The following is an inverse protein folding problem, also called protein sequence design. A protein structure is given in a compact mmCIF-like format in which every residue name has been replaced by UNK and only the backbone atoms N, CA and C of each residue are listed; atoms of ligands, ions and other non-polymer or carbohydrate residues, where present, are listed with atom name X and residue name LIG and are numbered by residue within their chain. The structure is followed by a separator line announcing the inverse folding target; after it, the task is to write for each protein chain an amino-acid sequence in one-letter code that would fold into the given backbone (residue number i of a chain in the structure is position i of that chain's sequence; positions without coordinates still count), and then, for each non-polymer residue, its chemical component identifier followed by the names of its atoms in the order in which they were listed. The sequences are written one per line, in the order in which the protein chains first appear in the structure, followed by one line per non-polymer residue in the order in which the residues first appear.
data_IF_707450112810
#
_entry.id   IF_707450112810
#
_cell.length_a   1.000
_cell.length_b   1.000
_cell.length_c   1.000
_cell.angle_alpha   90.00
_cell.angle_beta   90.00
_cell.angle_gamma   90.00
#
_symmetry.space_group_name_H-M   'P 1'
#
loop_
_entity.id
_entity.type
_entity.pdbx_description
1 polymer ?
#
# COMPACT_ATOMS: atom_id res chain seq x y z
N UNK A 1 6.86 -1.96 20.88
CA UNK A 1 6.44 -2.99 20.07
C UNK A 1 5.38 -1.76 19.79
N UNK A 2 4.37 -2.39 17.99
CA UNK A 2 4.18 -2.16 17.05
C UNK A 2 2.99 -3.30 16.72
N UNK A 3 1.75 -2.74 16.34
CA UNK A 3 1.01 -4.23 16.17
C UNK A 3 0.32 -3.36 14.55
N UNK A 4 0.20 -4.24 13.50
CA UNK A 4 -0.81 -4.09 12.27
C UNK A 4 -2.15 -5.00 12.64
N UNK A 5 -3.33 -3.73 11.92
CA UNK A 5 -4.65 -4.82 11.89
C UNK A 5 -4.74 -4.45 10.53
N UNK A 6 -5.52 -5.64 9.62
CA UNK A 6 -5.46 -5.54 8.13
C UNK A 6 -7.02 -6.09 8.41
N UNK A 7 -8.20 -5.81 7.47
CA UNK A 7 -8.83 -6.70 6.77
C UNK A 7 -8.97 -6.39 5.50
N UNK A 8 -9.26 -7.82 4.92
CA UNK A 8 -9.26 -7.90 3.35
C UNK A 8 -10.13 -8.30 2.89
N UNK A 9 -11.27 -8.25 1.82
CA UNK A 9 -12.68 -9.06 1.47
C UNK A 9 -12.67 -9.05 -0.26
N UNK A 10 -12.94 -10.18 -0.62
CA UNK A 10 -13.00 -10.24 -2.08
C UNK A 10 -13.86 -10.69 -2.34
N UNK A 11 -14.53 -9.98 -3.67
CA UNK A 11 -15.88 -10.97 -4.22
C UNK A 11 -15.89 -11.08 -5.47
N UNK A 12 -15.91 -12.15 -5.84
CA UNK A 12 -16.04 -12.67 -7.46
C UNK A 12 -17.77 -12.34 -7.75
N UNK A 13 -17.39 -11.67 -8.92
CA UNK A 13 -18.79 -11.51 -9.97
C UNK A 13 -18.70 -12.13 -10.87
N UNK A 14 -19.36 -13.17 -10.87
CA UNK A 14 -19.56 -14.23 -11.71
C UNK A 14 -20.37 -13.75 -13.34
N UNK A 15 -21.08 -12.80 -13.06
CA UNK A 15 -21.91 -12.45 -14.31
C UNK A 15 -21.40 -11.39 -15.15
N UNK A 16 -20.11 -11.16 -15.01
CA UNK A 16 -19.19 -10.17 -16.01
C UNK A 16 -17.60 -10.62 -15.63
N UNK A 17 -17.21 -11.46 -15.24
CA UNK A 17 -15.95 -12.51 -15.17
C UNK A 17 -14.96 -11.53 -14.39
N UNK A 18 -15.04 -10.96 -13.25
CA UNK A 18 -14.36 -9.40 -12.73
C UNK A 18 -14.38 -10.17 -11.14
N UNK A 19 -13.69 -9.61 -10.45
CA UNK A 19 -13.36 -9.88 -8.87
C UNK A 19 -13.44 -8.66 -8.33
N UNK A 20 -13.95 -8.10 -7.25
CA UNK A 20 -13.57 -6.91 -6.82
C UNK A 20 -13.04 -7.14 -5.56
N UNK A 21 -12.01 -6.69 -5.32
CA UNK A 21 -11.37 -6.49 -3.68
C UNK A 21 -11.09 -5.15 -3.03
N UNK A 22 -11.62 -5.31 -1.59
CA UNK A 22 -11.67 -4.37 -0.93
C UNK A 22 -10.59 -4.58 0.60
N UNK A 23 -9.78 -3.95 0.78
CA UNK A 23 -8.89 -3.58 1.95
C UNK A 23 -8.88 -2.51 2.75
N UNK A 24 -9.06 -2.42 3.94
CA UNK A 24 -8.49 -1.85 5.00
C UNK A 24 -7.27 -2.11 5.98
N UNK A 25 -6.40 -1.52 6.26
CA UNK A 25 -4.68 -1.65 6.87
C UNK A 25 -4.69 -0.39 7.68
N UNK A 26 -4.27 -0.58 8.99
CA UNK A 26 -3.86 0.00 10.43
C UNK A 26 -2.51 -0.60 10.63
N UNK A 27 -1.64 0.21 10.22
CA UNK A 27 -0.53 0.05 10.72
C UNK A 27 0.67 0.28 11.56
N UNK A 28 1.77 0.43 12.20
CA UNK A 28 2.71 0.79 13.02
C UNK A 28 1.92 1.37 14.52
N UNK A 29 0.49 0.65 14.70
CA UNK A 29 -0.27 1.07 16.14
C UNK A 29 0.28 0.56 17.51
N UNK A 30 1.22 1.22 17.89
CA UNK A 30 2.25 1.08 19.11
C UNK A 30 2.92 2.67 19.84
N UNK A 31 3.18 1.84 21.12
CA UNK A 31 3.54 3.09 21.83
C UNK A 31 4.62 4.24 21.47
N UNK A 32 4.74 5.01 22.29
CA UNK A 32 5.25 6.08 21.57
C UNK A 32 6.89 6.06 21.89
N UNK A 33 7.54 6.43 21.38
CA UNK A 33 9.16 6.49 21.02
C UNK A 33 9.86 7.21 21.72
N UNK A 34 11.17 7.34 22.71
CA UNK A 34 12.09 8.65 22.76
C UNK A 34 12.91 8.05 21.60
N UNK A 35 13.44 9.41 21.48
CA UNK A 35 15.11 9.70 20.19
C UNK A 35 15.71 10.47 21.00
N UNK A 36 15.21 11.53 21.87
CA UNK A 36 16.46 12.31 22.22
C UNK A 36 16.33 12.78 23.85
N UNK A 37 15.19 13.19 24.07
CA UNK A 37 14.72 12.68 25.72
C UNK A 37 14.49 12.20 26.40
N UNK A 38 14.55 11.41 27.51
CA UNK A 38 13.58 11.06 28.32
C UNK A 38 12.42 11.46 29.01
N UNK A 39 12.05 12.64 28.81
CA UNK A 39 11.14 13.29 29.05
C UNK A 39 9.73 13.85 27.58
N UNK A 40 10.28 13.69 26.45
CA UNK A 40 9.74 13.54 25.22
C UNK A 40 9.62 12.37 24.59
N UNK A 41 7.92 11.81 24.60
CA UNK A 41 7.99 10.95 24.00
C UNK A 41 6.99 10.78 22.26
N UNK A 42 7.30 10.53 21.11
CA UNK A 42 7.11 11.01 20.11
C UNK A 42 6.11 9.71 19.79
N UNK A 43 5.38 9.82 18.97
CA UNK A 43 4.68 8.88 17.68
C UNK A 43 5.08 8.35 17.00
N UNK A 44 5.05 6.86 17.11
CA UNK A 44 5.40 6.49 15.73
C UNK A 44 4.15 6.32 14.53
N UNK A 45 4.90 6.36 13.13
CA UNK A 45 3.95 6.93 12.18
C UNK A 45 2.87 5.94 12.43
N UNK A 46 1.70 6.29 12.81
CA UNK A 46 0.37 5.03 12.60
C UNK A 46 0.22 5.68 11.23
N UNK A 47 -0.59 4.55 10.35
CA UNK A 47 -0.64 4.49 9.07
C UNK A 47 -1.80 3.99 8.48
N UNK A 48 -2.45 4.51 7.92
CA UNK A 48 -4.31 4.13 7.99
C UNK A 48 -4.32 3.94 6.04
N UNK A 49 -4.55 2.84 5.77
CA UNK A 49 -4.78 2.62 4.11
C UNK A 49 -5.86 1.86 4.22
N UNK A 50 -6.48 2.21 2.83
CA UNK A 50 -7.93 2.12 2.53
C UNK A 50 -7.53 1.69 0.67
N UNK A 51 -8.13 0.36 0.71
CA UNK A 51 -7.40 0.05 -1.08
C UNK A 51 -8.56 -0.66 -1.59
N UNK A 52 -8.70 -0.51 -2.79
CA UNK A 52 -9.76 -0.70 -3.84
C UNK A 52 -9.07 -1.66 -5.17
N UNK A 53 -9.73 -2.97 -5.63
CA UNK A 53 -9.26 -3.45 -6.64
C UNK A 53 -10.44 -3.92 -7.33
N UNK A 54 -10.27 -3.56 -8.77
CA UNK A 54 -11.11 -4.60 -9.74
C UNK A 54 -10.49 -4.51 -10.53
N UNK A 55 -10.12 -6.69 -10.45
CA UNK A 55 -9.69 -7.37 -11.96
C UNK A 55 -11.00 -7.63 -12.67
N UNK A 56 -10.04 -8.14 -14.11
CA UNK A 56 -11.19 -7.84 -14.90
C UNK A 56 -10.93 -8.89 -15.66
N UNK A 57 -11.42 -10.47 -16.10
CA UNK A 57 -10.67 -11.21 -16.94
C UNK A 57 -11.21 -11.02 -18.13
N UNK A 58 -10.62 -10.52 -19.30
CA UNK A 58 -10.60 -10.42 -20.83
C UNK A 58 -11.31 -11.77 -20.92
N UNK A 59 -10.15 -12.34 -20.97
CA UNK A 59 -10.16 -13.71 -21.84
C UNK A 59 -9.40 -14.76 -21.39
N UNK A 60 -9.78 -16.21 -21.31
CA UNK A 60 -8.42 -16.86 -20.01
C UNK A 60 -7.14 -16.50 -20.45
N UNK A 61 -6.60 -15.45 -21.03
CA UNK A 61 -5.56 -15.20 -21.23
C UNK A 61 -4.80 -13.72 -21.06
N UNK A 62 -5.87 -13.30 -20.56
CA UNK A 62 -6.04 -11.49 -20.74
C UNK A 62 -6.48 -11.19 -19.67
N UNK A 63 -5.75 -11.27 -18.31
CA UNK A 63 -6.50 -10.23 -17.23
C UNK A 63 -5.70 -8.47 -17.12
N UNK A 64 -7.06 -7.71 -16.82
CA UNK A 64 -7.12 -5.77 -16.05
C UNK A 64 -6.99 -6.31 -15.15
N UNK A 65 -6.22 -5.14 -14.15
CA UNK A 65 -6.80 -4.97 -12.78
C UNK A 65 -6.78 -3.67 -12.58
N UNK A 66 -8.15 -2.88 -12.12
CA UNK A 66 -7.45 -1.55 -11.60
C UNK A 66 -7.49 -0.96 -10.12
N UNK A 67 -7.36 -0.51 -9.71
CA UNK A 67 -6.37 -0.41 -8.17
C UNK A 67 -6.89 0.73 -7.64
N UNK A 68 -7.12 1.34 -6.32
CA UNK A 68 -6.72 2.72 -5.98
C UNK A 68 -6.66 2.49 -4.42
N UNK A 69 -5.84 3.07 -4.17
CA UNK A 69 -5.37 3.50 -2.45
C UNK A 69 -5.34 4.57 -1.96
N UNK A 70 -6.15 4.66 -0.70
CA UNK A 70 -5.92 6.27 0.03
C UNK A 70 -5.18 5.80 1.20
N UNK A 71 -4.31 6.83 1.56
CA UNK A 71 -3.45 6.60 2.71
C UNK A 71 -3.39 7.62 2.88
N UNK A 72 -3.51 7.99 5.10
CA UNK A 72 -3.66 9.43 5.52
C UNK A 72 -2.64 8.23 6.99
N UNK A 73 -1.01 9.76 7.03
CA UNK A 73 -0.66 9.38 8.51
C UNK A 73 -1.73 9.79 9.59
N UNK A 74 -1.91 8.95 10.45
CA UNK A 74 -2.75 9.01 11.46
C UNK A 74 -1.91 9.95 12.74
N UNK A 75 -0.78 10.78 12.63
CA UNK A 75 -0.19 11.15 13.62
C UNK A 75 -0.49 12.55 13.79
N UNK A 76 -1.07 13.10 14.83
CA UNK A 76 -0.93 14.51 15.23
C UNK A 76 0.19 15.63 14.93
N UNK A 77 -0.86 16.89 14.08
CA UNK A 77 -0.12 17.82 13.77
C UNK A 77 0.43 18.44 14.97
N UNK A 78 2.00 18.74 14.94
CA UNK A 78 2.87 19.63 15.80
C UNK A 78 2.32 20.59 16.66
N UNK A 79 1.56 20.17 17.88
CA UNK A 79 0.79 21.49 18.42
C UNK A 79 1.24 21.07 20.37
N UNK A 80 1.46 22.22 20.65
CA UNK A 80 2.40 22.33 22.37
C UNK A 80 1.55 21.01 23.18
N UNK A 81 0.25 21.19 22.82
CA UNK A 81 -1.38 20.31 23.18
C UNK A 81 -1.41 18.87 23.17
N UNK A 82 -0.35 18.63 21.99
CA UNK A 82 -0.74 17.28 21.20
C UNK A 82 0.70 16.04 22.06
N UNK A 83 1.17 16.57 22.90
CA UNK A 83 2.39 15.76 23.44
C UNK A 83 1.71 14.98 24.53
N UNK A 84 0.88 15.54 25.31
CA UNK A 84 0.13 14.66 26.47
C UNK A 84 -1.06 14.04 25.75
N UNK A 85 -1.51 13.53 24.95
CA UNK A 85 -2.47 12.99 24.67
C UNK A 85 -2.12 11.31 24.64
N UNK A 86 -3.07 10.55 25.54
CA UNK A 86 -3.02 9.10 24.75
C UNK A 86 -3.21 8.61 23.40
N UNK A 87 -2.61 7.55 23.45
CA UNK A 87 -1.92 6.80 22.13
C UNK A 87 -3.52 6.86 20.83
N UNK A 88 -4.61 6.28 21.37
CA UNK A 88 -5.40 6.58 20.66
C UNK A 88 -5.95 7.64 20.63
N UNK A 89 -5.74 8.50 21.81
CA UNK A 89 -6.71 9.97 21.93
C UNK A 89 -5.54 10.58 20.53
N UNK A 90 -4.62 10.47 20.41
CA UNK A 90 -3.48 11.07 19.21
C UNK A 90 -4.27 10.72 17.91
N UNK A 91 -4.90 9.17 17.68
CA UNK A 91 -5.05 9.02 16.31
C UNK A 91 -5.83 8.98 16.34
N UNK A 92 -7.08 9.71 17.39
CA UNK A 92 -8.15 9.98 16.32
C UNK A 92 -8.30 11.63 16.52
N UNK A 93 -7.86 12.04 17.08
CA UNK A 93 -7.51 13.56 17.35
C UNK A 93 -6.76 14.16 15.73
N UNK A 94 -6.45 13.34 15.38
CA UNK A 94 -5.35 13.67 13.80
C UNK A 94 -6.45 13.51 12.68
N UNK A 95 -7.39 13.47 12.89
CA UNK A 95 -8.48 13.95 11.59
C UNK A 95 -9.38 14.90 11.94
N UNK A 96 -9.14 15.87 13.07
CA UNK A 96 -9.79 17.07 13.49
C UNK A 96 -8.66 18.11 13.78
N UNK A 97 -7.60 17.74 14.17
CA UNK A 97 -6.13 18.56 14.36
C UNK A 97 -5.57 19.70 13.75
N UNK A 98 -6.36 18.94 12.03
CA UNK A 98 -5.35 20.09 10.74
C UNK A 98 -5.29 21.93 11.58
N UNK A 99 -4.98 22.59 11.33
CA UNK A 99 -4.92 24.04 11.94
C UNK A 99 -5.95 25.21 10.50
N UNK A 100 -5.86 24.49 9.65
CA UNK A 100 -6.47 24.73 8.37
C UNK A 100 -7.82 24.33 8.27
N UNK A 101 -8.38 23.25 9.70
CA UNK A 101 -9.75 22.65 9.43
C UNK A 101 -9.68 21.49 8.43
N UNK A 102 -11.46 21.16 7.76
CA UNK A 102 -11.56 19.98 6.86
C UNK A 102 -10.70 19.86 5.64
N UNK A 103 -10.30 21.52 4.86
CA UNK A 103 -9.98 21.45 3.93
C UNK A 103 -8.44 20.69 4.02
N UNK A 104 -7.74 21.34 4.76
CA UNK A 104 -6.37 20.75 5.34
C UNK A 104 -6.26 19.35 5.55
N UNK A 105 -7.23 18.98 6.15
CA UNK A 105 -7.14 17.10 6.52
C UNK A 105 -7.43 16.03 5.19
N UNK A 106 -8.38 16.89 4.19
CA UNK A 106 -7.76 16.30 3.00
C UNK A 106 -7.00 15.83 1.97
N UNK A 107 -6.00 17.08 2.35
CA UNK A 107 -5.00 17.15 1.50
C UNK A 107 -3.87 16.39 2.18
N UNK A 108 -4.15 15.91 3.59
CA UNK A 108 -2.90 14.80 3.98
C UNK A 108 -3.28 13.48 3.54
N UNK A 109 -4.00 13.17 2.87
CA UNK A 109 -4.14 11.87 2.40
C UNK A 109 -3.57 12.16 1.16
N UNK A 110 -2.52 10.26 0.98
CA UNK A 110 -2.24 10.35 -0.53
C UNK A 110 -2.86 9.61 -1.15
N UNK A 111 -3.01 9.28 -2.38
CA UNK A 111 -3.99 8.90 -3.15
C UNK A 111 -3.04 7.63 -4.27
N UNK A 112 -2.91 6.89 -4.43
CA UNK A 112 -2.16 5.60 -5.72
C UNK A 112 -3.03 5.04 -6.22
N UNK A 113 -3.56 5.26 -7.65
CA UNK A 113 -3.91 4.53 -8.30
C UNK A 113 -2.90 3.75 -9.57
N UNK A 114 -3.32 2.18 -9.89
CA UNK A 114 -2.45 1.39 -10.78
C UNK A 114 -3.36 1.03 -11.79
N UNK A 115 -3.19 0.65 -12.29
CA UNK A 115 -3.58 -0.91 -13.92
C UNK A 115 -2.09 -1.81 -13.74
N UNK A 116 -2.48 -2.94 -13.62
CA UNK A 116 -1.76 -3.91 -13.75
C UNK A 116 -2.70 -4.70 -14.65
N UNK A 117 -1.44 -5.26 -15.80
CA UNK A 117 -1.88 -5.67 -17.31
C UNK A 117 -1.06 -7.44 -16.97
N UNK A 118 -1.96 -8.34 -17.63
CA UNK A 118 -1.63 -10.21 -16.90
C UNK A 118 -1.58 -10.67 -18.97
N UNK A 119 -0.61 -10.90 -19.24
CA UNK A 119 -1.30 -12.00 -20.78
C UNK A 119 -0.19 -13.32 -20.56
N UNK A 120 -1.14 -14.48 -20.04
CA UNK A 120 -1.00 -15.88 -20.18
C UNK A 120 -0.06 -15.87 -18.81
N UNK A 121 -0.51 -15.19 -17.92
CA UNK A 121 -0.01 -15.27 -16.78
C UNK A 121 1.69 -15.35 -16.35
N UNK A 122 2.35 -14.87 -17.75
CA UNK A 122 3.89 -15.36 -17.85
C UNK A 122 4.30 -13.94 -18.11
N UNK A 123 3.56 -12.85 -18.95
CA UNK A 123 3.89 -11.17 -18.71
C UNK A 123 3.30 -10.57 -18.21
N UNK A 124 3.74 -9.38 -17.68
CA UNK A 124 2.91 -8.30 -16.84
C UNK A 124 3.40 -7.04 -17.38
N UNK A 125 2.36 -5.76 -17.29
CA UNK A 125 2.63 -4.43 -17.25
C UNK A 125 1.72 -4.07 -16.73
N UNK A 126 2.65 -3.15 -15.89
CA UNK A 126 1.93 -2.55 -14.64
C UNK A 126 2.37 -0.68 -14.80
N UNK A 127 1.58 -0.06 -14.57
CA UNK A 127 1.06 1.72 -14.45
C UNK A 127 0.79 1.92 -13.21
N UNK A 128 1.23 2.99 -12.21
CA UNK A 128 1.03 3.44 -11.37
C UNK A 128 1.02 4.73 -11.54
N UNK A 129 0.41 5.46 -10.77
CA UNK A 129 0.71 6.77 -11.02
C UNK A 129 0.15 7.23 -9.05
N UNK A 130 1.16 8.10 -8.29
CA UNK A 130 0.94 8.46 -7.20
C UNK A 130 0.85 9.91 -6.85
N UNK A 131 -0.11 10.35 -6.41
CA UNK A 131 -0.30 11.61 -5.66
C UNK A 131 -0.44 12.11 -4.41
N UNK A 132 0.59 12.57 -4.16
CA UNK A 132 0.60 13.31 -2.66
C UNK A 132 -0.11 15.32 -2.67
N UNK A 133 -0.64 15.89 -1.05
CA UNK A 133 -1.10 16.95 -1.54
C UNK A 133 0.30 17.66 -1.89
N UNK A 134 0.12 19.33 -2.24
CA UNK A 134 1.45 20.22 -2.94
C UNK A 134 1.59 20.40 -1.14
N UNK A 135 0.57 20.35 -0.49
CA UNK A 135 1.24 20.99 0.67
C UNK A 135 1.46 20.46 2.36
N UNK A 136 1.45 19.09 1.62
CA UNK A 136 2.13 18.01 3.04
C UNK A 136 2.71 16.83 2.43
N UNK A 137 3.80 17.57 1.20
CA UNK A 137 4.73 16.54 0.61
C UNK A 137 5.35 16.60 -0.67
N UNK A 138 4.06 16.91 -1.49
CA UNK A 138 3.98 17.14 -3.05
C UNK A 138 4.58 16.25 -3.89
N UNK A 139 4.75 14.73 -2.99
CA UNK A 139 5.35 13.89 -4.50
C UNK A 139 4.30 13.27 -5.31
N UNK A 140 5.11 13.09 -6.42
CA UNK A 140 4.16 13.44 -7.36
C UNK A 140 4.66 11.89 -8.69
N UNK A 141 4.56 11.09 -8.85
CA UNK A 141 5.04 10.29 -9.65
C UNK A 141 4.82 8.79 -10.61
N UNK A 142 5.24 9.15 -11.59
CA UNK A 142 4.37 7.49 -12.71
C UNK A 142 5.34 6.39 -12.16
N UNK A 143 4.77 5.34 -12.23
CA UNK A 143 5.55 4.04 -12.09
C UNK A 143 5.28 3.22 -13.60
N UNK A 144 6.13 2.88 -14.06
CA UNK A 144 5.50 1.93 -15.43
C UNK A 144 7.06 0.42 -14.85
N UNK A 145 6.24 -0.92 -14.76
CA UNK A 145 6.66 -1.70 -14.24
C UNK A 145 6.58 -3.16 -15.47
N UNK A 146 7.56 -3.84 -15.79
CA UNK A 146 7.01 -4.99 -16.71
C UNK A 146 7.62 -6.23 -15.70
N UNK A 147 6.99 -7.45 -15.78
CA UNK A 147 7.27 -8.30 -14.74
C UNK A 147 7.09 -9.88 -15.85
N UNK A 148 7.86 -11.12 -15.65
CA UNK A 148 8.14 -12.28 -16.31
C UNK A 148 7.79 -13.42 -15.26
N UNK A 149 7.54 -14.35 -15.98
CA UNK A 149 6.72 -15.65 -14.74
C UNK A 149 7.59 -16.24 -15.68
N UNK A 150 8.20 -17.17 -15.02
CA UNK A 150 8.83 -18.52 -15.64
C UNK A 150 8.88 -20.05 -15.13
N UNK A 151 7.62 -20.73 -15.41
CA UNK A 151 7.58 -21.98 -14.82
C UNK A 151 6.86 -22.07 -13.31
N UNK A 152 5.70 -20.90 -13.04
CA UNK A 152 5.24 -21.15 -11.83
C UNK A 152 6.11 -20.85 -10.87
N UNK A 153 7.68 -20.90 -11.05
CA UNK A 153 8.41 -21.22 -9.72
C UNK A 153 9.37 -19.45 -9.45
N UNK A 154 9.45 -19.01 -10.66
CA UNK A 154 10.63 -17.89 -10.82
C UNK A 154 10.14 -16.80 -11.36
N UNK A 155 9.72 -15.40 -10.85
CA UNK A 155 9.60 -14.63 -10.73
C UNK A 155 10.51 -13.07 -11.13
N UNK A 156 10.86 -12.41 -12.39
CA UNK A 156 11.44 -11.30 -12.12
C UNK A 156 10.84 -9.96 -12.57
N UNK A 157 10.44 -8.97 -11.46
CA UNK A 157 9.72 -7.71 -11.96
C UNK A 157 10.39 -6.63 -12.16
N UNK A 158 10.50 -6.03 -13.49
CA UNK A 158 11.40 -4.30 -13.57
C UNK A 158 10.62 -3.64 -13.45
N UNK A 159 10.69 -2.14 -12.35
CA UNK A 159 10.08 -0.95 -12.08
C UNK A 159 11.02 -0.21 -12.69
N UNK A 160 10.45 1.24 -12.70
CA UNK A 160 10.71 2.81 -12.97
C UNK A 160 9.99 3.27 -13.01
N UNK A 161 10.48 4.33 -11.79
CA UNK A 161 10.01 5.48 -11.62
C UNK A 161 10.36 6.81 -12.10
N UNK A 162 9.31 7.37 -12.16
CA UNK A 162 9.36 8.54 -13.81
C UNK A 162 8.60 9.61 -12.40
N UNK A 163 9.35 10.61 -11.81
CA UNK A 163 9.05 11.91 -10.64
C UNK A 163 8.40 12.81 -11.97
N UNK A 164 6.70 13.35 -11.74
CA UNK A 164 6.05 14.21 -12.63
C UNK A 164 6.93 15.76 -12.08
N UNK A 165 7.17 15.84 -10.65
CA UNK A 165 7.62 17.01 -10.05
C UNK A 165 9.05 17.52 -10.14
N UNK A 166 9.24 18.51 -10.68
CA UNK A 166 10.60 19.14 -10.15
C UNK A 166 11.32 18.96 -8.50
N UNK A 167 11.37 18.42 -8.04
CA UNK A 167 11.83 18.35 -6.68
C UNK A 167 12.57 17.51 -6.73
N UNK A 168 13.74 16.90 -6.55
CA UNK A 168 14.46 16.34 -6.76
C UNK A 168 13.84 14.93 -5.94
N UNK A 169 13.64 13.46 -5.70
CA UNK A 169 13.13 12.97 -5.23
C UNK A 169 14.38 11.97 -5.15
N UNK A 170 14.84 10.95 -4.09
CA UNK A 170 16.44 10.68 -3.96
C UNK A 170 16.26 9.33 -4.96
N UNK A 171 14.62 8.86 -5.21
CA UNK A 171 14.69 7.25 -5.86
C UNK A 171 14.04 8.17 -7.09
N UNK A 172 13.99 9.44 -7.90
CA UNK A 172 14.47 9.25 -9.21
C UNK A 172 14.90 8.77 -9.85
N UNK A 173 14.68 7.72 -11.22
CA UNK A 173 15.36 7.59 -12.16
C UNK A 173 16.12 6.47 -11.65
N UNK A 174 15.33 5.41 -10.88
CA UNK A 174 15.86 4.31 -9.57
C UNK A 174 14.95 2.94 -10.65
N UNK A 175 15.98 2.50 -11.18
CA UNK A 175 15.62 0.78 -11.66
C UNK A 175 15.31 0.11 -10.26
N UNK A 176 14.31 -0.41 -10.09
CA UNK A 176 13.93 -1.76 -8.86
C UNK A 176 14.02 -3.02 -9.92
N UNK A 177 15.24 -3.80 -9.43
CA UNK A 177 14.48 -5.25 -9.93
C UNK A 177 14.05 -6.20 -8.68
N UNK A 178 12.97 -7.17 -8.83
CA UNK A 178 12.43 -7.86 -8.01
C UNK A 178 12.93 -9.34 -8.65
N UNK A 179 13.33 -10.54 -7.76
CA UNK A 179 13.31 -11.62 -8.18
C UNK A 179 12.60 -12.59 -7.00
N UNK A 180 11.98 -13.27 -7.47
CA UNK A 180 11.03 -14.02 -7.25
C UNK A 180 11.26 -15.59 -6.88
N UNK A 181 11.23 -16.61 -5.97
CA UNK A 181 11.47 -17.54 -6.30
C UNK A 181 10.25 -18.71 -4.89
N UNK A 182 9.26 -19.63 -6.09
CA UNK A 182 7.99 -20.01 -5.15
C UNK A 182 8.61 -21.00 -5.45
N UNK A 183 8.37 -22.38 -4.32
CA UNK A 183 8.52 -23.08 -3.88
C UNK A 183 7.38 -24.30 -3.51
N UNK A 184 6.92 -25.09 -4.05
CA UNK A 184 5.49 -25.68 -4.09
C UNK A 184 6.17 -26.97 -2.38
N UNK A 185 4.74 -26.46 -1.69
CA UNK A 185 5.29 -27.48 -0.62
C UNK A 185 4.47 -28.94 -0.82
N UNK A 186 5.28 -29.77 -0.63
CA UNK A 186 5.24 -31.43 -0.88
C UNK A 186 4.43 -31.69 -0.08
N UNK A 187 3.19 -32.10 -0.46
CA UNK A 187 1.83 -32.44 0.21
C UNK A 187 2.07 -34.05 0.57
N UNK A 188 2.71 -33.73 1.56
CA UNK A 188 2.81 -35.57 2.81
C UNK A 188 1.41 -35.98 2.40
N UNK A 189 1.76 -37.16 2.01
CA UNK A 189 0.32 -38.08 1.28
C UNK A 189 0.63 -39.28 2.51
N UNK A 190 -1.04 -38.50 3.51
CA UNK A 190 -1.59 -39.49 4.49
C UNK A 190 -1.60 -40.65 3.87
N UNK A 191 -0.70 -41.72 4.30
CA UNK A 191 -1.12 -43.22 4.10
C UNK A 191 -1.95 -43.26 5.26
N UNK A 192 -3.07 -43.73 5.05
CA UNK A 192 -4.19 -44.65 5.73
C UNK A 192 -3.72 -45.67 6.00
N UNK A 193 -2.55 -46.22 7.21
CA UNK A 193 -2.75 -47.23 8.01
C UNK A 193 -4.02 -47.68 8.10
N UNK A 194 -4.71 -49.12 7.13
CA UNK A 194 -5.21 -49.84 7.66
C UNK A 194 -4.71 -50.64 9.00
N UNK A 195 -5.31 -50.99 9.85
CA UNK A 195 -5.17 -51.90 10.42
C UNK A 195 -6.55 -51.46 11.81
#
# INVERSE_FOLDING_TARGET
MAVDLGAFYTRPLESVNSVLSLGANISNLGGKMTYSDANSKDFIPINLRLGAAYKVNLDPENTITFSSDLNKLMVPSPRPSAKGSSLLGGMFASFTDAPGGFKEEIQEFTISMGTEYWYKDFLSGRLGYFLEAKDKGNRKYLTIGTGFRFLEKWGVDVAYLVPTNRRDNALAEALRITVMASFEKVKKKKENLVE
#
